data_IF_127891975336
#
_entry.id   IF_127891975336
#
_cell.length_a   1.000
_cell.length_b   1.000
_cell.length_c   1.000
_cell.angle_alpha   90.00
_cell.angle_beta   90.00
_cell.angle_gamma   90.00
#
_symmetry.space_group_name_H-M   'P 1'
#
loop_
_entity.id
_entity.type
_entity.pdbx_description
1 polymer ?
#
# COMPACT_ATOMS: atom_id res chain seq x y z
N UNK A 1 34.52 12.93 -16.90
CA UNK A 1 33.43 11.78 -16.90
C UNK A 1 31.87 12.54 -17.16
N UNK A 2 31.13 12.25 -18.33
CA UNK A 2 29.87 12.72 -18.04
C UNK A 2 29.38 13.00 -17.41
N UNK A 3 28.20 14.00 -16.77
CA UNK A 3 27.84 14.07 -15.14
C UNK A 3 26.35 13.44 -15.21
N UNK A 4 25.58 13.90 -16.83
CA UNK A 4 24.72 12.90 -16.73
C UNK A 4 24.41 11.32 -17.10
N UNK A 5 26.03 10.99 -17.67
CA UNK A 5 25.86 9.47 -17.93
C UNK A 5 26.31 9.02 -16.13
N UNK A 6 27.15 9.29 -15.19
CA UNK A 6 26.77 9.66 -14.18
C UNK A 6 25.85 9.20 -13.40
N UNK A 7 25.13 10.16 -13.90
CA UNK A 7 23.29 9.87 -13.08
C UNK A 7 23.11 8.66 -13.05
N UNK A 8 23.05 8.46 -14.41
CA UNK A 8 21.94 7.41 -14.98
C UNK A 8 22.93 5.93 -14.61
N UNK A 9 24.22 6.23 -14.36
CA UNK A 9 24.51 5.08 -13.87
C UNK A 9 24.45 4.96 -12.38
N UNK A 10 23.98 5.89 -11.50
CA UNK A 10 23.69 5.98 -10.47
C UNK A 10 22.24 5.21 -10.13
N UNK A 11 21.03 6.12 -11.01
CA UNK A 11 20.02 5.18 -11.28
C UNK A 11 19.85 4.26 -11.56
N UNK A 12 20.58 3.46 -12.70
CA UNK A 12 20.69 2.16 -12.36
C UNK A 12 21.08 1.25 -11.58
N UNK A 13 21.53 1.39 -10.74
CA UNK A 13 22.38 0.71 -9.23
C UNK A 13 21.20 1.04 -7.90
N UNK A 14 20.37 2.10 -8.55
CA UNK A 14 19.31 2.15 -7.38
C UNK A 14 19.84 3.25 -6.17
N UNK A 15 20.71 3.80 -6.77
CA UNK A 15 21.23 4.92 -6.14
C UNK A 15 20.40 6.26 -5.87
N UNK A 16 19.48 6.63 -5.80
CA UNK A 16 18.50 7.54 -6.23
C UNK A 16 18.81 8.79 -5.48
N UNK A 17 19.01 8.89 -4.55
CA UNK A 17 19.73 10.45 -3.64
C UNK A 17 20.79 10.83 -4.53
N UNK A 18 21.97 9.89 -4.32
CA UNK A 18 22.70 9.98 -5.87
C UNK A 18 22.77 10.90 -6.85
N UNK A 19 21.57 10.07 -7.41
CA UNK A 19 21.03 10.57 -8.86
C UNK A 19 20.07 11.84 -8.77
N UNK A 20 19.29 12.29 -8.02
CA UNK A 20 18.86 13.73 -7.56
C UNK A 20 20.28 14.53 -7.50
N UNK A 21 20.90 14.54 -6.75
CA UNK A 21 22.05 15.94 -6.13
C UNK A 21 22.86 15.75 -7.52
N UNK A 22 23.31 14.97 -8.57
CA UNK A 22 23.75 15.52 -9.58
C UNK A 22 22.57 16.19 -10.36
N UNK A 23 21.63 15.66 -10.87
CA UNK A 23 20.62 15.81 -11.83
C UNK A 23 20.16 17.45 -10.96
N UNK A 24 20.23 17.62 -9.60
CA UNK A 24 19.97 19.14 -9.07
C UNK A 24 20.83 20.04 -9.68
N UNK A 25 22.46 19.75 -9.36
CA UNK A 25 23.49 20.59 -9.92
C UNK A 25 23.38 20.51 -11.57
N UNK A 26 23.06 19.61 -12.07
CA UNK A 26 23.24 19.88 -13.43
C UNK A 26 21.79 21.05 -14.16
N UNK A 27 20.40 21.02 -13.38
CA UNK A 27 19.36 21.79 -13.78
C UNK A 27 19.81 23.49 -12.76
N UNK A 28 20.50 23.36 -12.06
CA UNK A 28 21.10 24.64 -11.64
C UNK A 28 21.75 25.33 -12.81
N UNK A 29 22.49 24.87 -13.37
CA UNK A 29 23.60 25.55 -14.78
C UNK A 29 22.69 25.49 -15.99
N UNK A 30 21.91 24.41 -16.15
CA UNK A 30 21.11 24.37 -17.41
C UNK A 30 19.29 24.53 -16.98
N UNK A 31 18.55 25.28 -16.60
CA UNK A 31 17.45 25.14 -16.21
C UNK A 31 16.34 24.45 -17.71
N UNK A 32 16.82 24.97 -18.46
CA UNK A 32 15.66 24.00 -19.80
C UNK A 32 15.87 22.76 -20.31
N UNK A 33 16.92 22.09 -19.68
CA UNK A 33 17.73 20.63 -19.89
C UNK A 33 16.80 19.87 -19.56
N UNK A 34 15.81 18.85 -20.03
CA UNK A 34 14.52 17.98 -20.38
C UNK A 34 15.33 16.36 -19.89
N UNK A 35 16.40 16.21 -19.90
CA UNK A 35 17.51 14.89 -19.94
C UNK A 35 17.37 14.93 -18.17
N UNK A 36 17.89 15.67 -17.68
CA UNK A 36 18.46 15.76 -16.35
C UNK A 36 17.32 16.25 -15.68
N UNK A 37 16.12 16.67 -15.60
CA UNK A 37 14.90 16.50 -15.49
C UNK A 37 13.63 15.68 -15.25
N UNK A 38 13.68 14.96 -16.25
CA UNK A 38 13.00 13.74 -16.20
C UNK A 38 13.63 12.72 -15.64
N UNK A 39 14.99 12.35 -15.54
CA UNK A 39 15.83 12.25 -14.69
C UNK A 39 15.45 12.21 -13.10
N UNK A 40 15.51 13.03 -12.86
CA UNK A 40 15.28 13.58 -11.57
C UNK A 40 13.84 13.03 -10.87
N UNK A 41 12.92 13.74 -11.80
CA UNK A 41 11.34 12.85 -11.54
C UNK A 41 11.32 11.78 -11.53
N UNK A 42 12.04 10.76 -12.44
CA UNK A 42 11.88 9.30 -11.75
C UNK A 42 12.27 8.89 -10.60
N UNK A 43 13.63 9.37 -10.48
CA UNK A 43 14.39 9.25 -9.16
C UNK A 43 13.47 9.45 -7.95
N UNK A 44 12.99 10.41 -8.38
CA UNK A 44 12.02 11.04 -6.92
C UNK A 44 11.05 9.65 -7.03
N UNK A 45 10.08 9.53 -8.06
CA UNK A 45 9.02 8.65 -8.22
C UNK A 45 9.22 7.18 -7.33
N UNK A 46 10.19 6.42 -7.46
CA UNK A 46 11.09 5.34 -7.64
C UNK A 46 11.46 5.18 -6.51
N UNK A 47 11.57 6.48 -5.58
CA UNK A 47 12.68 6.34 -4.57
C UNK A 47 11.04 5.98 -3.72
N UNK A 48 9.98 6.25 -3.78
CA UNK A 48 9.11 6.15 -3.06
C UNK A 48 7.91 4.94 -3.48
N UNK A 49 8.67 3.95 -4.35
CA UNK A 49 7.86 3.74 -5.17
C UNK A 49 7.13 2.16 -4.57
N UNK A 50 6.04 2.16 -4.53
CA UNK A 50 5.36 0.91 -3.72
C UNK A 50 4.53 0.26 -4.87
N UNK A 51 4.61 -1.60 -5.16
CA UNK A 51 3.68 -2.04 -5.75
C UNK A 51 2.35 -1.94 -5.45
N UNK A 52 1.71 -1.47 -6.27
CA UNK A 52 0.42 -0.71 -6.69
C UNK A 52 -0.82 -2.28 -6.12
N UNK A 53 -0.30 -3.30 -6.63
CA UNK A 53 -0.83 -4.64 -6.21
C UNK A 53 -0.53 -5.21 -4.85
N UNK A 54 0.52 -4.35 -4.08
CA UNK A 54 0.44 -4.64 -2.67
C UNK A 54 -0.15 -3.35 -2.01
N UNK A 55 -0.78 -2.10 -2.80
CA UNK A 55 -1.12 -1.42 -1.76
C UNK A 55 -2.48 -1.01 -2.02
N UNK A 56 -3.55 -2.44 -2.41
CA UNK A 56 -4.63 -2.69 -2.40
C UNK A 56 -5.41 -2.80 -0.55
N UNK A 57 -5.29 -1.44 0.43
CA UNK A 57 -6.06 -1.48 1.40
C UNK A 57 -7.19 -1.21 1.81
N UNK A 58 -8.23 -2.38 2.09
CA UNK A 58 -9.50 -2.02 2.40
C UNK A 58 -9.65 -1.23 3.34
N UNK A 59 -10.29 0.30 3.19
CA UNK A 59 -10.73 1.30 4.47
C UNK A 59 -12.05 0.54 4.84
N UNK A 60 -12.19 1.54 6.06
CA UNK A 60 -13.25 1.35 6.79
C UNK A 60 -14.83 1.69 6.18
N UNK A 61 -14.36 2.30 5.24
CA UNK A 61 -15.52 3.28 4.62
C UNK A 61 -15.82 2.14 4.05
N UNK A 62 -14.84 1.86 2.67
CA UNK A 62 -15.50 1.25 1.56
C UNK A 62 -15.66 -0.51 2.06
N UNK A 63 -15.28 -0.96 3.26
CA UNK A 63 -15.71 -2.14 3.63
C UNK A 63 -17.38 -2.01 4.38
N UNK A 64 -17.96 -1.18 5.14
CA UNK A 64 -19.25 -0.69 5.42
C UNK A 64 -20.27 -0.10 4.73
N UNK A 65 -19.52 0.91 4.02
CA UNK A 65 -21.00 1.84 3.21
C UNK A 65 -20.80 1.55 1.73
N UNK A 66 -19.59 0.86 1.16
CA UNK A 66 -19.65 0.57 -0.44
C UNK A 66 -20.28 -0.87 -0.42
N UNK A 67 -21.43 -1.14 -0.80
CA UNK A 67 -22.34 -2.16 -1.61
C UNK A 67 -21.48 -2.83 -2.74
N UNK A 68 -21.17 -3.13 -3.10
CA UNK A 68 -20.73 -3.48 -4.74
C UNK A 68 -21.04 -4.61 -4.93
N UNK A 69 -21.82 -5.82 -3.94
CA UNK A 69 -22.27 -7.07 -4.07
C UNK A 69 -23.33 -7.15 -4.58
N UNK A 70 -24.07 -8.30 -5.66
CA UNK A 70 -25.12 -8.34 -6.14
C UNK A 70 -25.95 -9.09 -5.35
N UNK A 71 -25.55 -10.41 -4.54
CA UNK A 71 -26.20 -10.86 -3.75
C UNK A 71 -25.85 -10.64 -2.45
N UNK A 72 -27.27 -10.26 -1.83
CA UNK A 72 -26.90 -10.11 -0.07
C UNK A 72 -27.10 -10.94 0.53
N UNK A 73 -27.92 -12.01 0.46
CA UNK A 73 -27.47 -13.20 0.97
C UNK A 73 -26.46 -14.50 0.38
N UNK A 74 -25.50 -14.68 -0.28
CA UNK A 74 -24.46 -15.33 -1.16
C UNK A 74 -24.82 -17.25 -0.20
N UNK A 75 -25.09 -18.02 -1.49
CA UNK A 75 -24.68 -18.94 -0.90
C UNK A 75 -23.35 -19.35 -0.58
N UNK A 76 -23.17 -20.20 0.54
CA UNK A 76 -22.13 -20.68 1.35
C UNK A 76 -21.03 -21.45 -0.12
N UNK A 77 -19.88 -20.55 0.10
CA UNK A 77 -19.17 -20.94 -0.92
C UNK A 77 -18.50 -20.02 -1.89
N UNK A 78 -19.45 -19.55 -2.44
CA UNK A 78 -19.66 -18.81 -3.47
C UNK A 78 -19.41 -17.31 -3.07
N UNK A 79 -19.27 -16.46 -2.04
CA UNK A 79 -18.64 -15.50 -1.61
C UNK A 79 -17.53 -15.42 -0.60
N UNK A 80 -16.77 -14.63 -0.64
CA UNK A 80 -15.66 -13.87 0.29
C UNK A 80 -16.16 -13.36 1.66
N UNK A 81 -16.92 -13.03 1.72
CA UNK A 81 -17.59 -12.01 2.85
C UNK A 81 -17.96 -13.48 4.16
N UNK A 82 -18.56 -14.22 3.91
CA UNK A 82 -18.53 -15.05 5.06
C UNK A 82 -17.31 -16.35 4.91
N UNK A 83 -17.00 -16.44 6.21
CA UNK A 83 -15.97 -17.38 6.57
C UNK A 83 -16.62 -18.39 6.39
N UNK A 84 -16.27 -19.66 5.77
CA UNK A 84 -16.31 -21.13 5.59
C UNK A 84 -17.18 -21.27 7.29
N UNK A 85 -17.66 -21.67 6.81
CA UNK A 85 -18.71 -22.46 8.57
C UNK A 85 -17.84 -23.21 8.83
N UNK A 86 -17.56 -23.37 10.26
CA UNK A 86 -16.84 -24.32 11.07
C UNK A 86 -17.12 -25.96 10.87
N UNK A 87 -18.24 -26.16 10.10
CA UNK A 87 -18.88 -27.21 9.77
C UNK A 87 -17.83 -28.02 8.43
N UNK A 88 -17.21 -27.33 7.68
CA UNK A 88 -16.66 -27.60 6.65
C UNK A 88 -15.44 -28.68 6.74
N UNK A 89 -15.18 -28.95 8.22
CA UNK A 89 -14.27 -30.04 8.17
C UNK A 89 -12.57 -29.59 7.11
N UNK A 90 -12.46 -28.71 6.67
CA UNK A 90 -11.52 -28.17 5.92
C UNK A 90 -10.29 -27.80 6.02
N UNK A 91 -10.18 -27.62 7.72
CA UNK A 91 -9.17 -26.74 8.21
C UNK A 91 -8.93 -27.79 9.85
N UNK A 92 -8.19 -27.18 10.51
CA UNK A 92 -7.62 -27.21 11.38
C UNK A 92 -8.70 -26.59 12.63
N UNK A 93 -8.78 -27.27 13.78
CA UNK A 93 -9.61 -26.57 14.75
C UNK A 93 -9.26 -25.46 15.08
N UNK A 94 -9.91 -24.60 16.23
CA UNK A 94 -9.06 -22.91 17.25
C UNK A 94 -8.51 -24.11 17.86
N UNK A 95 -9.07 -25.04 18.80
CA UNK A 95 -7.91 -26.09 19.66
C UNK A 95 -6.31 -26.26 18.63
N UNK A 96 -6.94 -26.53 17.47
CA UNK A 96 -5.32 -26.44 17.07
C UNK A 96 -4.33 -25.44 16.49
N UNK A 97 -5.55 -24.42 15.96
CA UNK A 97 -4.80 -23.40 14.97
C UNK A 97 -5.70 -22.07 15.68
N UNK A 98 -4.93 -20.82 16.58
CA UNK A 98 -5.56 -19.82 16.79
C UNK A 98 -6.20 -18.76 15.59
N UNK A 99 -7.50 -18.36 15.84
CA UNK A 99 -8.28 -17.54 14.99
C UNK A 99 -7.88 -16.37 14.73
N UNK A 100 -8.22 -15.53 13.86
CA UNK A 100 -8.37 -14.18 14.25
C UNK A 100 -9.47 -13.46 14.60
N UNK A 101 -10.12 -12.14 15.20
CA UNK A 101 -11.20 -12.25 15.64
C UNK A 101 -12.39 -12.16 14.15
N UNK A 102 -12.51 -12.18 13.41
CA UNK A 102 -13.23 -12.89 12.31
C UNK A 102 -13.09 -14.06 11.86
N UNK A 103 -13.06 -14.86 13.14
CA UNK A 103 -13.14 -16.56 12.86
C UNK A 103 -12.40 -17.33 11.93
N UNK A 104 -11.41 -16.55 10.98
CA UNK A 104 -10.39 -16.93 10.10
C UNK A 104 -8.92 -17.67 10.99
N UNK A 105 -8.99 -18.57 10.44
CA UNK A 105 -7.62 -19.36 11.00
C UNK A 105 -6.19 -18.20 10.34
N UNK A 106 -5.10 -18.14 11.94
CA UNK A 106 -4.22 -16.93 11.11
C UNK A 106 -3.07 -17.70 10.44
N UNK A 107 -3.05 -16.58 9.43
CA UNK A 107 -2.39 -17.12 8.48
C UNK A 107 -0.46 -17.03 8.97
N UNK A 108 0.36 -17.84 8.10
CA UNK A 108 1.69 -17.52 8.51
C UNK A 108 2.47 -17.06 7.62
N UNK A 109 1.71 -15.30 6.38
CA UNK A 109 2.29 -14.70 6.08
C UNK A 109 1.31 -13.54 5.82
N UNK A 110 1.85 -12.25 6.09
CA UNK A 110 1.06 -11.20 6.72
C UNK A 110 1.42 -10.23 5.09
N UNK A 111 0.10 -9.89 4.38
CA UNK A 111 0.49 -8.70 3.33
C UNK A 111 -0.67 -7.73 3.05
N UNK A 112 -0.58 -6.75 3.23
CA UNK A 112 -1.32 -5.13 3.58
C UNK A 112 -2.87 -5.48 3.10
N UNK A 113 -2.81 -6.52 2.07
CA UNK A 113 -4.44 -6.93 1.51
C UNK A 113 -4.95 -7.87 2.16
N UNK A 114 -4.26 -8.65 3.24
CA UNK A 114 -4.58 -9.18 4.13
C UNK A 114 -5.88 -9.49 4.85
N UNK A 115 -7.41 -9.77 4.56
CA UNK A 115 -7.96 -9.65 5.50
C UNK A 115 -8.40 -10.90 6.86
N UNK A 116 -8.56 -10.29 7.87
CA UNK A 116 -9.01 -11.28 8.69
C UNK A 116 -10.62 -11.47 9.24
N UNK A 117 -11.09 -10.85 8.24
CA UNK A 117 -12.91 -10.52 8.66
C UNK A 117 -13.09 -9.18 7.80
N UNK A 118 -14.44 -9.21 7.92
CA UNK A 118 -15.07 -7.35 8.22
C UNK A 118 -15.91 -7.20 9.64
N UNK A 119 -15.70 -5.89 9.97
CA UNK A 119 -16.55 -5.36 10.90
C UNK A 119 -18.37 -5.32 10.55
N UNK A 120 -19.35 -5.67 10.91
CA UNK A 120 -20.67 -5.74 10.82
C UNK A 120 -20.94 -4.46 10.87
N UNK A 121 -20.81 -3.80 11.75
CA UNK A 121 -20.89 -2.13 12.29
C UNK A 121 -19.99 -1.03 12.10
N UNK A 122 -20.51 0.14 11.98
CA UNK A 122 -19.24 1.33 11.92
C UNK A 122 -18.94 1.00 13.78
N UNK A 123 -19.83 1.29 14.87
CA UNK A 123 -19.63 1.27 16.31
C UNK A 123 -18.62 0.18 16.56
N UNK A 124 -18.63 -1.30 16.08
CA UNK A 124 -18.37 -2.20 16.13
C UNK A 124 -16.73 -2.18 15.47
N UNK A 125 -16.82 -1.58 14.45
CA UNK A 125 -15.32 -1.58 13.60
C UNK A 125 -15.06 -0.24 14.81
N UNK A 126 -15.11 0.96 15.52
CA UNK A 126 -14.27 2.21 16.37
C UNK A 126 -14.20 1.30 17.49
N UNK A 127 -14.81 0.29 17.81
CA UNK A 127 -14.69 -0.03 19.28
C UNK A 127 -13.32 -1.57 19.40
N UNK A 128 -13.21 -2.03 17.89
CA UNK A 128 -12.08 -3.14 17.93
C UNK A 128 -10.65 -2.19 17.80
N UNK A 129 -9.77 -3.57 17.81
CA UNK A 129 -8.15 -3.03 17.87
C UNK A 129 -8.42 -2.39 16.01
N UNK A 130 -7.53 -1.77 15.75
CA UNK A 130 -7.38 -1.47 14.46
C UNK A 130 -6.89 -1.69 13.22
N UNK A 131 -6.27 -3.26 14.05
CA UNK A 131 -5.34 -4.37 13.21
C UNK A 131 -5.72 -5.56 13.06
N UNK A 132 -6.88 -5.56 13.95
CA UNK A 132 -7.73 -6.61 14.27
C UNK A 132 -8.24 -7.45 12.85
N UNK A 133 -8.48 -6.42 11.63
CA UNK A 133 -9.44 -7.10 10.60
C UNK A 133 -8.64 -7.04 9.17
N UNK A 134 -7.22 -6.20 9.77
CA UNK A 134 -6.15 -5.98 8.41
C UNK A 134 -4.57 -5.81 9.19
N UNK A 135 -4.08 -6.23 7.98
CA UNK A 135 -2.62 -6.36 8.53
C UNK A 135 -2.14 -5.04 8.71
N UNK A 136 -2.33 -3.60 8.74
CA UNK A 136 -2.20 -2.59 8.88
C UNK A 136 -3.09 -2.12 9.79
N UNK A 137 -2.90 -0.66 10.50
CA UNK A 137 -4.40 0.86 11.13
C UNK A 137 -4.41 0.87 10.16
N UNK A 138 -5.66 1.07 9.84
CA UNK A 138 -7.12 1.31 9.05
C UNK A 138 -6.76 3.08 9.61
N UNK A 139 -5.74 3.34 8.29
CA UNK A 139 -5.31 5.02 8.17
C UNK A 139 -5.87 5.37 7.18
N UNK A 140 -6.38 6.81 6.30
CA UNK A 140 -6.94 6.96 5.61
C UNK A 140 -5.51 8.15 4.65
N UNK A 141 -4.12 7.32 4.51
CA UNK A 141 -3.39 7.92 4.43
C UNK A 141 -2.03 7.31 3.66
N UNK A 142 -2.41 6.09 3.83
CA UNK A 142 -0.79 5.47 2.70
C UNK A 142 -0.71 5.74 1.02
N UNK A 143 -1.77 6.31 0.51
CA UNK A 143 -1.74 6.75 -0.29
C UNK A 143 -1.02 8.22 -0.90
N UNK A 144 -1.83 9.10 0.56
CA UNK A 144 -1.50 10.46 0.43
C UNK A 144 -0.37 10.96 0.74
N UNK A 145 0.51 10.18 1.96
CA UNK A 145 1.87 10.08 2.30
C UNK A 145 2.82 10.19 1.52
N UNK A 146 3.02 8.76 0.51
CA UNK A 146 3.64 8.59 -0.57
C UNK A 146 3.82 10.41 -1.99
N UNK A 147 2.45 10.70 -2.14
CA UNK A 147 2.35 11.97 -2.91
C UNK A 147 2.98 13.26 -2.30
N UNK A 148 2.96 13.31 -0.83
CA UNK A 148 3.30 14.97 -0.10
C UNK A 148 4.53 14.69 -0.09
N UNK A 149 5.53 14.06 0.00
CA UNK A 149 6.70 13.64 0.16
C UNK A 149 7.74 14.12 -1.43
N UNK A 150 6.94 13.46 -2.06
CA UNK A 150 7.63 13.63 -3.66
C UNK A 150 7.08 15.08 -3.97
N UNK A 151 5.70 15.69 -3.45
CA UNK A 151 5.70 17.05 -3.59
C UNK A 151 6.30 17.87 -3.39
N UNK A 152 6.40 17.93 -2.01
CA UNK A 152 7.36 18.96 -1.09
C UNK A 152 8.79 18.55 -1.14
N UNK A 153 9.16 17.58 -1.44
CA UNK A 153 10.17 17.73 -2.23
C UNK A 153 10.76 18.47 -3.72
N UNK A 154 9.91 18.24 -4.14
CA UNK A 154 9.46 19.05 -5.97
C UNK A 154 9.73 20.38 -5.79
N UNK A 155 8.80 20.95 -4.38
CA UNK A 155 8.51 22.32 -4.09
C UNK A 155 9.91 23.11 -3.45
N UNK A 156 10.15 22.24 -2.66
CA UNK A 156 11.21 22.94 -1.82
C UNK A 156 12.95 23.33 -2.28
N UNK A 157 12.93 22.25 -4.43
CA UNK A 157 14.01 22.52 -4.17
C UNK A 157 14.04 22.95 -6.18
N UNK A 158 12.42 23.91 -5.82
CA UNK A 158 12.28 25.09 -6.86
C UNK A 158 11.92 26.55 -6.24
N UNK A 159 12.25 26.51 -4.97
CA UNK A 159 12.85 27.88 -4.40
C UNK A 159 14.07 27.73 -4.60
#
# INVERSE_FOLDING_TARGET
MDPLYLALTCFRKRKFDRCIEICTNLLARNPYDQAPWSLKMRALTEQVWVDEVEGEEEVLADALMDDNSIATVARPGTSLRTAPPSTAGQGPSQAVRPSTQGGRPLTGVLRPGTQGGRPGTIDQALKTPRTAHTARPVSAATGMMVLSKVQTRVWTQTR
#
